data_IF_340332307877
#
_entry.id   IF_340332307877
#
_cell.length_a   1.000
_cell.length_b   1.000
_cell.length_c   1.000
_cell.angle_alpha   90.00
_cell.angle_beta   90.00
_cell.angle_gamma   90.00
#
_symmetry.space_group_name_H-M   'P 1'
#
loop_
_entity.id
_entity.type
_entity.pdbx_description
1 polymer ?
#
# COMPACT_ATOMS: atom_id res chain seq x y z
N UNK A 1 -4.18 0.34 11.29
CA UNK A 1 -4.99 1.34 10.75
C UNK A 1 -4.48 1.45 9.15
N UNK A 2 -3.57 2.45 8.87
CA UNK A 2 -3.04 2.66 7.55
C UNK A 2 -3.16 1.86 6.79
N UNK A 3 -2.51 0.63 6.72
CA UNK A 3 -2.10 -0.58 5.80
C UNK A 3 -3.32 -1.15 5.62
N UNK A 4 -4.49 -1.53 6.74
CA UNK A 4 -5.74 -1.78 6.16
C UNK A 4 -6.91 -1.21 4.92
N UNK A 5 -6.16 0.15 5.41
CA UNK A 5 -6.98 1.42 4.84
C UNK A 5 -6.53 1.65 3.13
N UNK A 6 -5.43 1.36 3.35
CA UNK A 6 -4.52 1.93 1.54
C UNK A 6 -4.74 -0.08 0.90
N UNK A 7 -4.54 -0.82 1.28
CA UNK A 7 -4.86 -2.13 0.68
C UNK A 7 -6.56 -2.42 0.39
N UNK A 8 -7.62 -2.26 1.49
CA UNK A 8 -8.86 -2.60 1.15
C UNK A 8 -9.27 -0.98 0.31
N UNK A 9 -9.46 0.32 0.75
CA UNK A 9 -9.46 1.00 0.00
C UNK A 9 -8.88 1.32 -1.15
N UNK A 10 -7.81 1.03 -1.37
CA UNK A 10 -7.16 1.08 -2.52
C UNK A 10 -7.64 -0.04 -3.56
N UNK A 11 -8.01 -1.67 -3.28
CA UNK A 11 -8.80 -2.36 -4.12
C UNK A 11 -10.27 -1.46 -4.50
N UNK A 12 -11.12 -1.34 -3.55
CA UNK A 12 -12.21 -0.35 -4.28
C UNK A 12 -12.21 0.64 -4.93
N UNK A 13 -11.52 1.79 -5.34
CA UNK A 13 -10.31 2.65 -5.61
C UNK A 13 -10.43 1.96 -7.22
N UNK A 14 -9.59 0.58 -6.94
CA UNK A 14 -9.17 0.31 -8.51
C UNK A 14 -10.71 -0.38 -9.05
N UNK A 15 -11.49 -0.45 -8.36
CA UNK A 15 -12.47 -1.64 -9.44
C UNK A 15 -13.39 -0.04 -9.49
N UNK A 16 -13.90 0.97 -8.96
CA UNK A 16 -14.67 1.94 -8.69
C UNK A 16 -13.92 2.62 -10.73
N UNK A 17 -12.34 2.87 -10.60
CA UNK A 17 -11.43 3.45 -11.81
C UNK A 17 -11.50 1.89 -12.94
N UNK A 18 -12.43 1.15 -12.72
CA UNK A 18 -12.07 -0.25 -14.19
C UNK A 18 -13.29 0.48 -14.96
N UNK A 19 -14.63 1.32 -13.73
CA UNK A 19 -15.64 1.31 -15.25
C UNK A 19 -15.21 3.06 -15.38
N UNK A 20 -14.36 3.70 -15.28
CA UNK A 20 -14.24 4.91 -15.93
C UNK A 20 -13.18 4.37 -17.15
N UNK A 21 -13.39 4.60 -18.47
CA UNK A 21 -12.08 5.04 -19.16
C UNK A 21 -11.75 6.61 -19.78
N UNK A 22 -9.96 6.19 -19.30
CA UNK A 22 -9.46 8.14 -19.17
C UNK A 22 -9.37 8.28 -20.71
N UNK A 23 -10.64 9.69 -20.90
CA UNK A 23 -10.13 10.50 -22.13
C UNK A 23 -8.97 11.09 -22.56
N UNK A 24 -7.77 10.89 -21.86
CA UNK A 24 -6.68 11.39 -22.73
C UNK A 24 -5.60 10.53 -22.33
N UNK A 25 -6.11 9.09 -22.14
CA UNK A 25 -4.86 8.15 -22.04
C UNK A 25 -5.28 6.53 -22.82
N UNK A 26 -6.40 6.83 -22.99
CA UNK A 26 -7.41 5.40 -23.62
C UNK A 26 -7.22 4.26 -22.36
N UNK A 27 -6.58 4.61 -21.35
CA UNK A 27 -6.91 3.16 -20.61
C UNK A 27 -7.78 3.67 -19.66
N UNK A 28 -8.29 2.20 -18.86
CA UNK A 28 -9.44 1.92 -17.84
C UNK A 28 -8.61 2.51 -17.08
N UNK A 29 -9.08 3.66 -15.92
CA UNK A 29 -8.14 3.87 -14.54
C UNK A 29 -7.47 3.11 -13.62
N UNK A 30 -8.39 2.01 -13.34
CA UNK A 30 -8.22 0.95 -12.84
C UNK A 30 -7.16 -0.17 -12.66
N UNK A 31 -5.90 0.39 -13.66
CA UNK A 31 -4.86 0.11 -13.72
C UNK A 31 -3.96 1.06 -13.07
N UNK A 32 -3.95 2.03 -13.45
CA UNK A 32 -2.97 3.22 -12.87
C UNK A 32 -3.33 3.30 -11.64
N UNK A 33 -4.54 3.18 -10.75
CA UNK A 33 -5.10 2.88 -9.17
C UNK A 33 -4.56 1.69 -8.64
N UNK A 34 -4.02 0.84 -9.42
CA UNK A 34 -3.41 -0.61 -8.87
C UNK A 34 -1.88 0.17 -7.86
N UNK A 35 -1.36 0.82 -8.08
CA UNK A 35 -0.48 1.06 -7.61
C UNK A 35 -0.69 1.86 -6.35
N UNK A 36 -1.99 1.95 -5.97
CA UNK A 36 -1.89 2.41 -4.54
C UNK A 36 -2.46 0.86 -3.35
N UNK A 37 -2.99 -0.33 -3.94
CA UNK A 37 -3.10 -1.42 -3.12
C UNK A 37 -1.52 -1.99 -2.97
N UNK A 38 -0.31 -1.84 -4.44
CA UNK A 38 0.75 -2.51 -4.50
C UNK A 38 1.52 -1.54 -3.37
N UNK A 39 1.76 -0.18 -2.93
CA UNK A 39 2.35 0.40 -2.29
C UNK A 39 1.92 -0.10 -1.18
N UNK A 40 0.80 -0.10 -0.70
CA UNK A 40 0.16 -0.32 0.79
C UNK A 40 0.68 -1.74 1.44
N UNK A 41 1.08 -2.83 0.11
CA UNK A 41 1.57 -3.72 0.41
C UNK A 41 2.71 -3.48 0.92
N UNK A 42 3.59 -2.99 -0.23
CA UNK A 42 5.39 -2.03 0.32
C UNK A 42 5.46 -1.66 1.91
N UNK A 43 4.33 -0.44 2.25
CA UNK A 43 4.62 0.33 3.45
C UNK A 43 4.54 -0.69 4.55
N UNK A 44 3.37 -1.61 4.50
CA UNK A 44 2.93 -3.00 5.50
C UNK A 44 4.73 -3.64 5.67
N UNK A 45 5.48 -4.22 4.67
CA UNK A 45 6.77 -4.93 4.66
C UNK A 45 7.43 -4.27 5.68
N UNK A 46 7.66 -2.75 5.31
CA UNK A 46 8.77 -1.70 6.05
C UNK A 46 8.93 -1.64 7.25
N UNK A 47 7.26 -1.28 7.48
CA UNK A 47 6.87 -1.72 8.75
C UNK A 47 6.66 -2.55 10.01
N UNK A 48 6.88 -3.22 9.37
CA UNK A 48 7.13 -5.03 9.97
C UNK A 48 8.79 -4.81 10.49
N UNK A 49 9.38 -4.85 9.39
CA UNK A 49 11.19 -4.65 9.36
C UNK A 49 11.46 -4.14 10.19
N UNK A 50 10.63 -2.65 10.29
CA UNK A 50 11.01 -1.04 10.98
C UNK A 50 10.82 -1.27 12.48
N UNK A 51 9.17 -2.37 12.86
CA UNK A 51 9.21 -2.64 14.23
C UNK A 51 10.45 -3.84 14.61
N UNK A 52 10.54 -4.54 14.22
CA UNK A 52 11.41 -6.06 14.18
C UNK A 52 13.17 -5.55 14.50
N UNK A 53 13.92 -4.74 13.84
CA UNK A 53 14.77 -3.83 13.50
C UNK A 53 15.01 -2.92 15.29
N UNK A 54 14.03 -2.28 15.27
CA UNK A 54 13.47 -1.66 16.40
C UNK A 54 13.52 -2.08 18.19
N UNK A 55 13.04 -3.55 17.87
CA UNK A 55 12.67 -4.46 18.57
C UNK A 55 14.42 -5.22 19.21
N UNK A 56 15.13 -5.14 17.84
CA UNK A 56 16.49 -5.65 18.31
C UNK A 56 17.32 -4.93 19.03
N UNK A 57 17.40 -3.44 18.63
CA UNK A 57 17.93 -2.24 18.36
C UNK A 57 18.28 -1.86 20.04
N UNK A 58 16.63 -2.26 20.80
CA UNK A 58 16.23 -1.90 22.88
C UNK A 58 16.76 -3.06 22.86
N UNK A 59 17.16 -4.64 22.55
CA UNK A 59 17.52 -5.67 22.93
C UNK A 59 19.07 -5.66 23.39
N UNK A 60 19.72 -4.87 22.13
CA UNK A 60 20.89 -4.62 22.53
C UNK A 60 21.73 -3.44 23.32
N UNK A 61 21.09 -2.49 23.29
CA UNK A 61 21.28 -1.25 24.51
C UNK A 61 21.11 -1.35 25.53
N UNK A 62 20.00 -2.68 26.42
CA UNK A 62 20.41 -3.18 27.72
C UNK A 62 21.58 -3.79 28.05
N UNK A 63 22.56 -4.31 26.82
CA UNK A 63 23.53 -4.94 27.04
C UNK A 63 24.89 -4.49 27.55
#
# INVERSE_FOLDING_TARGET
FAVGALIYGGIAIVQLGMGQQSPSLGIQMGWVYMVIPVTGVITAVYNVMNIAELTQQIKTSEK
#
